data_IF_623140716586
#
_entry.id   IF_623140716586
#
_cell.length_a   1.000
_cell.length_b   1.000
_cell.length_c   1.000
_cell.angle_alpha   90.00
_cell.angle_beta   90.00
_cell.angle_gamma   90.00
#
_symmetry.space_group_name_H-M   'P 1'
#
loop_
_entity.id
_entity.type
_entity.pdbx_description
1 polymer ?
#
# COMPACT_ATOMS: atom_id res chain seq x y z
N UNK A 1 -3.34 6.03 -43.95
CA UNK A 1 -3.42 4.66 -43.59
C UNK A 1 -3.48 4.30 -42.30
N UNK A 2 -4.89 4.51 -41.86
CA UNK A 2 -5.33 3.53 -40.21
C UNK A 2 -4.98 2.58 -40.35
N UNK A 3 -4.62 1.95 -39.38
CA UNK A 3 -4.88 0.63 -38.44
C UNK A 3 -5.56 0.35 -37.11
N UNK A 4 -6.92 0.27 -37.45
CA UNK A 4 -7.96 0.09 -36.62
C UNK A 4 -6.78 -1.42 -35.47
N UNK A 5 -6.92 -1.37 -34.49
CA UNK A 5 -6.10 -2.68 -33.79
C UNK A 5 -7.03 -2.91 -32.79
N UNK A 6 -7.42 -4.45 -33.21
CA UNK A 6 -8.36 -5.65 -32.41
C UNK A 6 -8.36 -5.63 -30.88
N UNK A 7 -9.81 -5.24 -30.13
CA UNK A 7 -10.21 -5.62 -28.95
C UNK A 7 -9.77 -7.25 -28.54
N UNK A 8 -8.44 -7.18 -27.89
CA UNK A 8 -8.28 -8.71 -27.07
C UNK A 8 -8.79 -7.98 -25.80
N UNK A 9 -9.72 -8.86 -24.83
CA UNK A 9 -10.28 -8.90 -24.00
C UNK A 9 -8.97 -9.19 -22.78
N UNK A 10 -8.96 -8.76 -22.20
CA UNK A 10 -7.95 -8.96 -20.97
C UNK A 10 -8.37 -10.44 -20.49
N UNK A 11 -7.38 -10.62 -19.61
CA UNK A 11 -6.97 -12.05 -18.72
C UNK A 11 -8.27 -11.65 -17.23
N UNK A 12 -8.11 -12.51 -16.76
CA UNK A 12 -9.21 -12.45 -15.72
C UNK A 12 -8.09 -11.27 -14.46
N UNK A 13 -9.05 -10.86 -13.98
CA UNK A 13 -8.21 -10.26 -12.93
C UNK A 13 -7.24 -10.41 -11.95
N UNK A 14 -6.94 -10.16 -10.89
CA UNK A 14 -6.52 -10.48 -9.66
C UNK A 14 -8.10 -10.45 -8.87
N UNK A 15 -8.37 -12.01 -8.34
CA UNK A 15 -9.34 -12.34 -7.49
C UNK A 15 -8.91 -11.77 -6.41
N UNK A 16 -9.90 -10.90 -5.42
CA UNK A 16 -9.49 -10.24 -4.24
C UNK A 16 -10.05 -11.27 -3.15
N UNK A 17 -10.50 -12.68 -3.46
CA UNK A 17 -11.29 -13.87 -2.11
C UNK A 17 -9.91 -13.60 -1.11
N UNK A 18 -10.08 -13.69 0.28
CA UNK A 18 -9.70 -13.92 1.25
C UNK A 18 -8.98 -14.98 1.04
N UNK A 19 -7.56 -15.88 0.64
CA UNK A 19 -7.28 -17.45 1.39
C UNK A 19 -7.99 -17.85 2.92
N UNK A 20 -8.79 -18.93 2.89
CA UNK A 20 -9.81 -19.32 4.02
C UNK A 20 -8.77 -20.20 4.75
N UNK A 21 -7.43 -19.81 5.31
CA UNK A 21 -7.47 -21.05 6.37
C UNK A 21 -8.35 -21.85 7.31
N UNK A 22 -8.49 -23.21 5.95
CA UNK A 22 -8.93 -24.54 6.99
C UNK A 22 -8.69 -24.82 8.03
N UNK A 23 -9.23 -24.49 8.98
CA UNK A 23 -9.61 -25.38 10.78
C UNK A 23 -9.57 -26.60 10.30
N UNK A 24 -8.46 -27.15 10.93
CA UNK A 24 -8.66 -28.84 11.03
C UNK A 24 -9.86 -29.51 11.18
N UNK A 25 -9.80 -30.98 11.23
CA UNK A 25 -10.52 -32.03 11.55
C UNK A 25 -9.58 -33.00 11.93
N UNK A 26 -8.93 -33.60 12.88
CA UNK A 26 -8.43 -34.72 12.53
C UNK A 26 -8.89 -36.31 12.77
N UNK A 27 -8.54 -37.09 11.61
CA UNK A 27 -8.40 -38.25 12.29
C UNK A 27 -7.01 -39.07 11.93
N UNK A 28 -6.66 -40.26 12.60
CA UNK A 28 -5.40 -40.24 12.96
C UNK A 28 -5.92 -42.14 12.26
N UNK A 29 -4.47 -42.59 12.24
CA UNK A 29 -4.35 -44.74 11.75
C UNK A 29 -3.93 -44.67 10.64
N UNK A 30 -2.74 -45.22 9.50
CA UNK A 30 -3.08 -46.40 10.60
C UNK A 30 -1.57 -46.77 9.49
N UNK A 31 -0.23 -47.48 10.12
CA UNK A 31 0.98 -47.81 9.45
C UNK A 31 0.99 -48.67 8.36
N UNK A 32 1.87 -48.20 7.29
CA UNK A 32 2.90 -49.46 6.64
C UNK A 32 4.00 -49.41 6.42
N UNK A 33 4.63 -50.50 6.80
CA UNK A 33 6.45 -50.18 6.97
C UNK A 33 7.08 -50.69 5.45
N UNK A 34 7.98 -50.40 5.13
CA UNK A 34 9.07 -50.94 4.43
C UNK A 34 9.69 -49.30 3.73
N UNK A 35 11.42 -49.46 4.48
CA UNK A 35 12.38 -50.36 4.37
C UNK A 35 12.86 -50.33 2.89
N UNK A 36 13.69 -49.79 2.35
CA UNK A 36 15.46 -49.80 2.66
C UNK A 36 15.85 -48.37 2.16
N UNK A 37 17.33 -48.51 3.19
CA UNK A 37 18.72 -48.03 3.13
C UNK A 37 18.81 -46.96 2.48
N UNK A 38 19.35 -45.41 3.04
CA UNK A 38 21.02 -45.52 3.71
C UNK A 38 21.68 -45.01 2.39
N UNK A 39 22.29 -43.71 2.49
CA UNK A 39 23.46 -42.87 2.24
C UNK A 39 23.53 -42.10 3.09
N UNK A 40 24.64 -41.94 4.14
CA UNK A 40 24.50 -40.97 5.22
C UNK A 40 25.99 -40.12 4.32
N UNK A 41 25.58 -38.29 4.35
CA UNK A 41 26.51 -37.61 3.68
C UNK A 41 26.33 -37.17 5.55
N UNK A 42 27.40 -37.09 6.79
CA UNK A 42 27.58 -35.94 7.58
C UNK A 42 28.32 -35.09 7.58
N UNK A 43 27.96 -33.46 8.28
CA UNK A 43 28.72 -32.77 8.94
C UNK A 43 27.91 -32.30 9.60
N UNK A 44 27.98 -31.27 10.93
CA UNK A 44 27.90 -31.11 12.77
C UNK A 44 27.49 -30.07 12.33
N UNK A 45 27.11 -29.07 12.38
CA UNK A 45 27.02 -27.53 13.15
C UNK A 45 26.05 -27.89 14.47
N UNK A 46 26.46 -28.08 15.79
CA UNK A 46 25.76 -27.85 16.86
C UNK A 46 25.93 -26.89 17.89
N UNK A 47 25.05 -26.23 17.92
CA UNK A 47 25.13 -24.68 19.27
C UNK A 47 25.13 -25.23 20.26
N UNK A 48 26.01 -24.31 20.98
CA UNK A 48 27.06 -25.15 22.28
C UNK A 48 26.18 -24.55 23.35
N UNK A 49 26.67 -25.02 24.29
CA UNK A 49 25.64 -24.94 25.66
C UNK A 49 25.60 -23.80 26.31
N UNK A 50 24.63 -23.53 26.89
CA UNK A 50 24.18 -22.21 27.84
C UNK A 50 25.00 -22.65 28.76
N UNK A 51 25.63 -21.63 29.45
CA UNK A 51 26.48 -21.46 30.79
C UNK A 51 25.26 -21.20 32.16
N UNK A 52 25.41 -22.48 32.73
CA UNK A 52 25.04 -21.86 34.33
C UNK A 52 25.54 -21.12 34.79
N UNK A 53 24.99 -19.98 35.51
CA UNK A 53 25.60 -19.14 36.88
C UNK A 53 24.86 -19.25 37.88
N UNK A 54 24.47 -20.19 38.47
CA UNK A 54 24.03 -20.16 40.12
C UNK A 54 24.87 -19.56 41.08
N UNK A 55 24.13 -18.61 41.63
CA UNK A 55 24.33 -18.19 43.34
C UNK A 55 25.74 -17.63 43.46
N UNK A 56 25.40 -16.45 43.87
CA UNK A 56 26.41 -14.92 44.71
C UNK A 56 26.11 -14.16 44.94
N UNK A 57 26.07 -14.00 46.28
CA UNK A 57 25.21 -13.06 47.07
C UNK A 57 25.64 -11.06 46.67
N UNK A 58 24.60 -10.88 47.27
CA UNK A 58 24.30 -9.45 47.12
C UNK A 58 25.55 -8.07 48.40
N UNK A 59 25.98 -7.29 47.69
CA UNK A 59 25.83 -6.14 48.74
C UNK A 59 27.09 -5.21 47.69
N UNK A 60 26.81 -3.99 47.59
CA UNK A 60 27.37 -3.27 47.08
C UNK A 60 27.12 -1.49 46.28
N UNK A 61 26.32 -0.77 47.25
CA UNK A 61 26.07 0.34 46.76
C UNK A 61 25.61 0.82 45.06
N UNK A 62 24.43 1.13 45.17
CA UNK A 62 23.56 2.23 43.69
C UNK A 62 23.98 3.25 44.59
N UNK A 63 24.83 4.04 43.37
CA UNK A 63 24.54 5.19 43.10
C UNK A 63 23.54 5.63 42.62
N UNK A 64 22.30 6.32 43.40
CA UNK A 64 21.14 6.70 42.21
C UNK A 64 21.66 8.10 41.55
N UNK A 65 21.79 7.93 40.57
CA UNK A 65 21.57 9.17 39.32
C UNK A 65 20.50 9.90 40.25
N UNK A 66 20.94 11.37 40.85
CA UNK A 66 19.84 12.09 40.98
C UNK A 66 19.09 12.55 40.05
N UNK A 67 17.38 12.55 40.99
CA UNK A 67 16.62 12.84 39.51
C UNK A 67 16.80 14.46 39.48
N UNK A 68 16.33 14.58 38.66
CA UNK A 68 16.44 16.44 37.43
C UNK A 68 15.44 16.80 38.58
N UNK A 69 16.05 18.52 39.25
CA UNK A 69 15.22 19.01 40.07
C UNK A 69 14.01 19.82 39.05
N UNK A 70 12.78 20.29 39.96
CA UNK A 70 12.03 20.44 39.36
C UNK A 70 11.80 22.34 39.01
N UNK A 71 12.29 22.52 37.71
CA UNK A 71 12.36 23.74 37.57
C UNK A 71 10.62 24.49 37.35
N UNK A 72 10.64 25.24 37.93
CA UNK A 72 8.88 25.80 37.33
C UNK A 72 8.68 26.74 35.93
N UNK A 73 8.92 25.94 35.32
CA UNK A 73 8.79 26.66 33.57
C UNK A 73 6.90 26.54 33.30
N UNK A 74 6.61 27.82 33.61
CA UNK A 74 4.90 27.95 32.78
C UNK A 74 5.22 27.48 31.22
N UNK A 75 4.97 25.99 31.33
CA UNK A 75 4.82 25.49 29.60
C UNK A 75 3.39 25.12 29.96
N UNK A 76 2.69 26.11 28.82
CA UNK A 76 1.30 25.43 28.41
C UNK A 76 1.05 24.09 27.92
N UNK A 77 0.12 23.31 28.39
CA UNK A 77 0.10 22.02 28.23
C UNK A 77 -0.54 21.58 26.37
N UNK A 78 0.14 22.21 25.52
CA UNK A 78 -0.08 22.56 24.06
C UNK A 78 0.18 21.33 23.44
N UNK A 79 -0.78 20.53 23.43
CA UNK A 79 -1.04 18.91 22.62
C UNK A 79 -3.06 18.58 23.28
N UNK A 80 -3.63 19.18 22.61
CA UNK A 80 -5.22 18.92 22.30
C UNK A 80 -5.08 17.40 21.40
N UNK A 81 -5.63 16.41 21.82
CA UNK A 81 -5.97 15.42 21.50
C UNK A 81 -7.05 16.56 20.65
N UNK A 82 -7.08 16.75 19.48
CA UNK A 82 -8.74 16.56 18.86
C UNK A 82 -9.63 16.03 18.81
N UNK A 83 -10.34 15.90 19.36
CA UNK A 83 -11.62 14.36 19.66
C UNK A 83 -12.22 15.07 18.80
N UNK A 84 -12.89 14.26 17.86
CA UNK A 84 -13.65 14.68 16.65
C UNK A 84 -15.08 14.79 17.13
N UNK A 85 -15.70 15.86 17.10
CA UNK A 85 -17.14 15.95 18.00
C UNK A 85 -17.90 14.54 16.99
N UNK A 86 -19.04 14.25 17.91
CA UNK A 86 -19.48 13.19 17.33
C UNK A 86 -20.24 12.60 15.58
N UNK A 87 -20.46 14.49 15.77
CA UNK A 87 -21.19 14.42 13.99
C UNK A 87 -19.99 14.92 12.71
N UNK A 88 -18.79 15.45 13.06
CA UNK A 88 -17.63 15.85 12.50
C UNK A 88 -17.04 14.30 11.56
N UNK A 89 -17.39 14.47 10.46
CA UNK A 89 -16.33 12.62 9.09
C UNK A 89 -15.21 13.73 9.11
N UNK A 90 -14.02 12.90 9.42
CA UNK A 90 -12.75 13.03 9.32
C UNK A 90 -12.81 12.05 7.75
N UNK A 91 -11.64 12.89 6.82
CA UNK A 91 -11.48 12.48 5.74
C UNK A 91 -10.04 12.49 5.60
N UNK A 92 -9.43 11.24 5.21
CA UNK A 92 -7.73 11.72 4.85
C UNK A 92 -7.84 11.81 3.48
N UNK A 93 -7.04 12.84 2.62
CA UNK A 93 -7.28 13.53 1.49
C UNK A 93 -5.45 13.42 0.88
N UNK A 94 -5.33 12.67 -0.03
CA UNK A 94 -3.79 12.85 -0.20
C UNK A 94 -3.04 13.96 -0.98
N UNK A 95 -2.14 13.87 -0.88
CA UNK A 95 -1.29 15.06 -1.20
C UNK A 95 -0.66 14.35 -2.43
N UNK A 96 0.09 15.17 -3.79
CA UNK A 96 0.62 14.91 -4.80
C UNK A 96 -0.25 14.65 -6.06
N UNK A 97 -0.02 13.88 -6.92
CA UNK A 97 -1.16 13.52 -8.14
C UNK A 97 -2.70 13.74 -8.10
N UNK A 98 -3.15 13.19 -6.95
CA UNK A 98 -4.09 12.81 -6.72
C UNK A 98 -5.30 14.12 -5.98
N UNK A 99 -4.31 15.09 -5.40
CA UNK A 99 -4.76 16.38 -4.57
C UNK A 99 -5.42 16.83 -5.39
N UNK A 100 -5.15 17.46 -6.23
CA UNK A 100 -6.02 18.55 -7.63
C UNK A 100 -7.52 18.07 -7.57
N UNK A 101 -7.66 16.38 -7.71
CA UNK A 101 -8.66 15.96 -8.61
C UNK A 101 -9.62 15.46 -7.20
N UNK A 102 -8.94 15.11 -6.01
CA UNK A 102 -9.55 14.97 -4.75
C UNK A 102 -10.27 16.34 -3.82
N UNK A 103 -9.56 17.36 -4.07
CA UNK A 103 -10.46 18.93 -3.49
C UNK A 103 -11.32 19.08 -4.91
N UNK A 104 -11.30 19.09 -5.89
CA UNK A 104 -12.39 19.43 -7.42
C UNK A 104 -13.68 18.27 -7.15
N UNK A 105 -13.30 17.33 -6.39
CA UNK A 105 -14.49 16.27 -6.06
C UNK A 105 -15.44 16.66 -4.83
N UNK A 106 -13.93 17.15 -3.73
CA UNK A 106 -14.89 17.35 -2.68
C UNK A 106 -15.75 18.88 -2.63
N UNK A 107 -15.50 19.84 -3.92
CA UNK A 107 -16.34 21.32 -4.09
C UNK A 107 -17.39 20.69 -4.89
N UNK A 108 -17.27 19.81 -6.05
CA UNK A 108 -18.63 19.29 -6.58
C UNK A 108 -19.27 18.34 -5.51
N UNK A 109 -19.16 17.65 -4.80
CA UNK A 109 -20.07 17.02 -3.99
C UNK A 109 -20.69 17.85 -2.92
N UNK A 110 -20.33 19.49 -2.52
CA UNK A 110 -20.79 20.13 -1.72
C UNK A 110 -20.43 19.68 -0.48
N UNK A 111 -19.27 19.20 -0.25
CA UNK A 111 -18.87 18.47 0.88
C UNK A 111 -17.80 19.97 1.74
N UNK A 112 -16.92 20.07 0.79
CA UNK A 112 -15.74 21.42 1.04
C UNK A 112 -15.27 21.92 -0.12
N UNK A 113 -15.28 23.53 -0.17
CA UNK A 113 -14.31 23.80 -1.09
C UNK A 113 -13.40 24.40 -0.26
N UNK A 114 -12.10 24.28 -0.41
CA UNK A 114 -10.17 24.32 -0.44
C UNK A 114 -10.17 25.46 -1.01
N UNK A 115 -9.26 26.14 -0.74
CA UNK A 115 -8.73 27.16 -1.21
C UNK A 115 -7.06 26.90 -1.00
N UNK A 116 -6.25 27.25 -2.39
CA UNK A 116 -5.14 26.86 -2.39
C UNK A 116 -4.15 27.50 -1.27
N UNK A 117 -4.45 28.65 -0.34
CA UNK A 117 -4.05 29.29 0.80
C UNK A 117 -4.19 28.63 2.23
N UNK A 118 -5.07 27.58 2.35
CA UNK A 118 -5.67 26.82 3.39
C UNK A 118 -4.59 25.68 3.17
N UNK A 119 -4.50 25.15 2.46
CA UNK A 119 -3.98 23.81 2.30
C UNK A 119 -2.40 24.20 1.97
N UNK A 120 -1.42 25.46 2.58
CA UNK A 120 -0.61 25.75 2.11
C UNK A 120 0.45 25.31 3.07
N UNK A 121 -0.23 25.53 4.59
CA UNK A 121 0.97 25.63 6.06
C UNK A 121 0.04 24.66 6.99
N UNK A 122 -1.33 24.08 6.38
CA UNK A 122 -2.25 23.36 7.44
C UNK A 122 -2.29 21.95 6.50
N UNK A 123 -1.85 20.93 7.75
CA UNK A 123 -1.86 19.60 7.40
C UNK A 123 -3.50 18.98 7.72
N UNK A 124 -4.17 20.01 8.68
CA UNK A 124 -5.49 19.69 9.38
C UNK A 124 -6.50 20.83 8.47
N UNK A 125 -7.43 20.73 8.23
CA UNK A 125 -8.20 21.80 8.12
C UNK A 125 -10.26 21.56 8.17
N UNK A 126 -10.24 22.07 8.66
CA UNK A 126 -12.25 22.13 9.38
C UNK A 126 -12.85 22.94 8.47
N UNK A 127 -13.76 22.53 7.65
CA UNK A 127 -14.98 23.03 6.96
C UNK A 127 -16.36 22.52 6.57
N UNK A 128 -17.39 23.05 6.66
CA UNK A 128 -18.65 22.63 6.87
C UNK A 128 -19.17 21.31 7.32
N UNK A 129 -18.50 21.00 8.52
CA UNK A 129 -19.10 19.95 9.20
C UNK A 129 -17.95 18.71 9.05
N UNK A 130 -16.82 18.81 8.20
CA UNK A 130 -15.62 17.86 7.31
C UNK A 130 -14.53 18.36 8.28
N UNK A 131 -13.94 17.11 8.57
CA UNK A 131 -12.47 17.46 8.99
C UNK A 131 -11.30 16.59 7.74
N UNK A 132 -10.86 17.84 6.96
CA UNK A 132 -9.84 17.09 5.85
C UNK A 132 -8.34 17.44 6.63
N UNK A 133 -7.80 15.93 6.46
CA UNK A 133 -6.27 16.04 6.65
C UNK A 133 -5.84 15.62 5.22
N UNK A 134 -4.82 16.50 5.36
CA UNK A 134 -3.69 15.92 4.14
C UNK A 134 -2.60 14.96 4.45
N UNK A 135 -3.11 14.24 4.23
CA UNK A 135 -1.57 12.77 4.44
C UNK A 135 -0.78 12.46 2.84
N UNK A 136 -0.03 11.75 3.34
CA UNK A 136 0.71 11.15 1.70
C UNK A 136 0.32 10.07 1.30
N UNK A 137 -0.01 9.83 -0.09
CA UNK A 137 -0.69 9.06 -0.54
C UNK A 137 -0.67 7.42 0.05
N UNK A 138 0.62 6.91 0.59
CA UNK A 138 0.90 5.53 0.95
C UNK A 138 0.27 5.54 2.30
N UNK A 139 0.18 6.55 3.41
CA UNK A 139 -0.02 7.09 4.96
C UNK A 139 -1.57 6.75 4.69
N UNK A 140 -2.44 7.16 3.81
CA UNK A 140 -3.90 7.01 3.94
C UNK A 140 -5.04 5.88 4.29
N UNK A 141 -3.60 4.46 3.67
CA UNK A 141 -5.04 3.31 4.58
C UNK A 141 -4.23 3.22 5.95
N UNK A 142 -3.05 3.71 6.44
CA UNK A 142 -3.27 4.07 7.96
C UNK A 142 -3.67 4.63 8.65
N UNK A 143 -3.88 5.87 8.01
CA UNK A 143 -4.99 6.46 8.71
C UNK A 143 -6.29 6.56 9.19
N UNK A 144 -6.87 5.46 7.71
CA UNK A 144 -8.22 5.00 8.06
C UNK A 144 -8.59 3.85 9.19
N UNK A 145 -7.36 2.68 8.62
CA UNK A 145 -7.47 1.14 9.66
C UNK A 145 -7.68 1.82 11.35
N UNK A 146 -6.74 2.76 11.42
CA UNK A 146 -6.29 3.25 12.22
C UNK A 146 -7.10 4.13 13.29
N UNK A 147 -8.38 4.40 12.51
CA UNK A 147 -9.68 5.42 12.94
C UNK A 147 -9.25 6.84 13.18
N UNK A 148 -8.24 7.58 12.59
CA UNK A 148 -7.68 8.41 13.00
C UNK A 148 -8.21 9.40 12.01
N UNK A 149 -8.83 9.00 10.77
CA UNK A 149 -9.70 9.52 9.75
C UNK A 149 -10.88 8.36 9.45
N UNK A 150 -12.22 8.87 9.23
CA UNK A 150 -13.14 7.87 8.81
C UNK A 150 -13.52 7.32 7.57
N UNK A 151 -12.88 8.31 6.83
CA UNK A 151 -12.78 7.90 5.41
C UNK A 151 -11.42 8.48 5.12
N UNK A 152 -11.17 8.14 3.82
CA UNK A 152 -9.33 8.17 2.97
C UNK A 152 -9.81 8.29 1.21
N UNK A 153 -9.50 9.08 0.50
CA UNK A 153 -9.00 9.39 -0.81
C UNK A 153 -8.01 8.42 -1.17
N UNK A 154 -7.66 7.41 -1.68
CA UNK A 154 -6.40 6.54 -2.05
C UNK A 154 -6.26 5.85 -3.41
N UNK A 155 -5.40 5.91 -3.91
CA UNK A 155 -5.08 4.99 -5.36
C UNK A 155 -5.27 3.59 -5.64
N UNK A 156 -5.75 3.03 -5.99
CA UNK A 156 -6.17 1.33 -6.20
C UNK A 156 -4.75 0.81 -5.95
N UNK A 157 -3.70 1.16 -6.72
CA UNK A 157 -2.08 1.07 -6.81
C UNK A 157 -1.72 0.75 -4.84
N UNK A 158 -2.31 1.42 -4.55
CA UNK A 158 -1.67 1.43 -2.89
C UNK A 158 -2.51 0.43 -2.27
N UNK A 159 -3.30 -0.15 -2.34
CA UNK A 159 -4.71 -0.75 -2.26
C UNK A 159 -4.12 -1.76 -2.21
N UNK A 160 -3.11 -2.30 -3.63
CA UNK A 160 -2.98 -3.72 -3.45
C UNK A 160 -1.72 -4.15 -2.99
N UNK A 161 -0.90 -3.21 -2.84
CA UNK A 161 0.25 -2.84 -1.92
C UNK A 161 0.39 -2.72 -0.60
N UNK A 162 -0.86 -2.60 -0.01
CA UNK A 162 -1.05 -2.09 1.55
C UNK A 162 -2.67 -3.04 1.76
N UNK A 163 -1.80 -4.32 2.68
CA UNK A 163 -3.21 -4.89 3.12
C UNK A 163 -3.46 -3.89 4.26
N UNK A 164 -4.96 -4.01 4.04
CA UNK A 164 -5.53 -3.20 5.34
C UNK A 164 -7.41 -3.75 5.92
N UNK A 165 -7.37 -3.07 7.06
CA UNK A 165 -8.93 -3.39 7.06
C UNK A 165 -9.76 -2.72 6.66
N UNK A 166 -9.73 -1.25 6.20
CA UNK A 166 -10.73 -0.63 5.66
C UNK A 166 -11.79 -1.28 4.48
N UNK A 167 -12.56 -0.84 4.36
CA UNK A 167 -13.52 -1.04 2.78
C UNK A 167 -13.33 -0.06 2.13
N UNK A 168 -13.46 -0.45 0.73
CA UNK A 168 -13.48 0.09 -0.18
C UNK A 168 -14.45 0.22 -0.68
N UNK A 169 -14.88 1.68 -1.00
CA UNK A 169 -16.83 2.29 -1.44
C UNK A 169 -16.70 1.83 -2.47
N UNK A 170 -16.10 3.53 -3.20
CA UNK A 170 -16.48 3.92 -4.34
C UNK A 170 -15.25 4.09 -5.02
N UNK A 171 -15.08 3.40 -6.69
CA UNK A 171 -14.57 3.91 -7.39
C UNK A 171 -14.98 5.62 -7.87
N UNK A 172 -13.87 6.51 -7.57
CA UNK A 172 -14.19 7.88 -8.05
C UNK A 172 -13.69 8.47 -9.43
N UNK A 173 -13.18 7.29 -9.80
CA UNK A 173 -13.27 7.76 -11.46
C UNK A 173 -12.13 8.67 -12.59
N UNK A 174 -11.34 8.97 -10.76
CA UNK A 174 -10.17 9.90 -11.20
C UNK A 174 -8.81 9.75 -11.25
N UNK A 175 -8.14 9.81 -11.25
CA UNK A 175 -6.13 9.94 -11.10
C UNK A 175 -5.64 8.50 -12.21
N UNK A 176 -6.08 8.15 -12.89
CA UNK A 176 -6.33 6.95 -13.76
C UNK A 176 -4.57 6.40 -14.16
N UNK A 177 -4.48 5.62 -13.58
CA UNK A 177 -3.12 5.14 -14.11
C UNK A 177 -3.04 3.03 -14.57
N UNK A 178 -1.95 2.95 -15.07
CA UNK A 178 -1.57 1.21 -15.07
C UNK A 178 0.20 0.78 -14.90
N UNK A 179 -0.48 0.10 -13.63
CA UNK A 179 0.80 -1.13 -13.33
C UNK A 179 1.39 -1.73 -14.66
N UNK A 180 2.47 -1.30 -15.05
CA UNK A 180 2.96 -2.26 -16.13
C UNK A 180 4.19 -2.59 -15.81
N UNK A 181 5.17 -3.81 -16.44
CA UNK A 181 5.89 -4.04 -16.73
C UNK A 181 7.00 -3.39 -18.05
N UNK A 182 7.80 -2.63 -17.76
CA UNK A 182 8.55 -2.13 -18.76
C UNK A 182 9.92 -2.74 -18.69
N UNK A 183 10.70 -2.83 -19.89
CA UNK A 183 12.10 -2.94 -19.94
C UNK A 183 12.83 -2.39 -20.97
N UNK A 184 13.60 -2.13 -21.35
CA UNK A 184 15.14 -1.15 -22.00
C UNK A 184 14.65 -1.68 -23.45
N UNK A 185 14.26 -0.21 -24.20
CA UNK A 185 13.72 -0.85 -25.63
C UNK A 185 14.85 -1.95 -26.60
N UNK A 186 16.09 -1.57 -26.24
CA UNK A 186 16.90 -2.60 -26.63
C UNK A 186 16.71 -4.22 -26.08
N UNK A 187 16.25 -4.12 -25.29
CA UNK A 187 15.70 -5.78 -24.67
C UNK A 187 15.16 -6.41 -25.35
N UNK A 188 15.70 -7.89 -25.60
CA UNK A 188 14.85 -8.73 -26.10
C UNK A 188 13.89 -9.36 -25.73
N UNK A 189 13.39 -9.01 -24.81
CA UNK A 189 12.16 -9.23 -23.60
C UNK A 189 10.80 -8.81 -24.32
N UNK A 190 10.34 -9.56 -24.19
CA UNK A 190 8.60 -9.26 -25.02
C UNK A 190 7.58 -9.81 -24.69
N UNK A 191 7.77 -10.85 -23.79
CA UNK A 191 6.85 -11.73 -22.95
C UNK A 191 7.41 -12.98 -22.32
N UNK A 192 6.78 -13.56 -21.68
CA UNK A 192 6.80 -14.92 -20.92
C UNK A 192 7.75 -15.85 -21.52
N UNK A 193 7.63 -16.12 -22.97
CA UNK A 193 8.66 -16.87 -24.26
C UNK A 193 9.76 -16.58 -23.91
N UNK A 194 10.47 -15.29 -23.72
CA UNK A 194 11.46 -14.56 -24.05
C UNK A 194 11.92 -14.66 -22.52
N UNK A 195 11.29 -14.28 -21.72
CA UNK A 195 11.90 -13.87 -19.97
C UNK A 195 13.46 -15.18 -19.22
N UNK A 196 14.26 -14.83 -18.84
CA UNK A 196 15.16 -15.58 -18.53
C UNK A 196 14.30 -16.54 -16.81
N UNK A 197 14.82 -17.54 -16.91
CA UNK A 197 14.90 -18.66 -15.54
C UNK A 197 13.98 -17.70 -14.83
N UNK A 198 15.08 -17.05 -14.03
CA UNK A 198 14.55 -15.53 -13.16
C UNK A 198 14.95 -14.31 -13.37
N UNK A 199 14.00 -13.26 -13.83
CA UNK A 199 13.65 -12.43 -14.31
C UNK A 199 14.09 -11.56 -12.51
N UNK A 200 14.76 -10.45 -13.04
CA UNK A 200 14.95 -9.70 -11.84
C UNK A 200 14.47 -8.01 -12.30
N UNK A 201 13.51 -7.70 -11.29
CA UNK A 201 12.23 -6.31 -11.17
C UNK A 201 12.88 -5.16 -10.26
N UNK A 202 12.70 -4.34 -10.51
CA UNK A 202 13.15 -2.94 -9.52
C UNK A 202 11.20 -2.25 -9.60
N UNK A 203 10.82 -2.10 -8.15
CA UNK A 203 9.64 -1.38 -8.33
C UNK A 203 9.25 -0.65 -6.64
N UNK A 204 8.19 -0.02 -6.48
CA UNK A 204 8.08 0.34 -5.45
C UNK A 204 6.85 -0.03 -4.62
N UNK A 205 6.18 -1.48 -5.55
CA UNK A 205 5.47 -2.20 -5.12
C UNK A 205 5.31 -3.79 -5.53
N UNK A 206 6.57 -4.17 -4.24
CA UNK A 206 7.02 -5.41 -4.05
C UNK A 206 6.32 -6.44 -4.03
N UNK A 207 5.33 -6.41 -3.72
CA UNK A 207 3.79 -7.62 -2.76
C UNK A 207 3.42 -7.90 -4.43
N UNK A 208 2.91 -6.48 -5.35
CA UNK A 208 1.97 -6.55 -6.11
C UNK A 208 2.88 -7.07 -7.27
N UNK A 209 4.16 -6.75 -7.50
CA UNK A 209 4.91 -7.34 -8.85
C UNK A 209 5.02 -8.63 -8.21
N UNK A 210 5.33 -8.92 -6.82
CA UNK A 210 5.86 -10.87 -6.60
C UNK A 210 4.84 -11.55 -6.74
N UNK A 211 3.34 -10.98 -6.33
CA UNK A 211 2.21 -11.90 -6.38
C UNK A 211 2.03 -12.19 -8.34
N UNK A 212 2.39 -11.14 -8.93
CA UNK A 212 1.56 -11.06 -10.50
C UNK A 212 2.43 -12.14 -11.19
N UNK A 213 3.97 -12.46 -10.89
CA UNK A 213 4.80 -13.17 -11.40
C UNK A 213 4.33 -14.47 -11.21
N UNK A 214 4.72 -14.51 -9.70
CA UNK A 214 3.86 -15.44 -8.73
C UNK A 214 2.78 -16.40 -9.74
N UNK A 215 1.83 -15.45 -10.28
CA UNK A 215 0.69 -15.95 -10.50
C UNK A 215 0.46 -16.54 -11.80
N UNK A 216 2.05 -15.94 -12.88
CA UNK A 216 2.12 -17.10 -13.99
C UNK A 216 3.53 -18.20 -13.64
N UNK A 217 3.65 -18.23 -13.03
CA UNK A 217 4.74 -19.61 -12.36
C UNK A 217 6.38 -18.62 -13.20
N UNK A 218 6.28 -17.52 -13.21
CA UNK A 218 7.75 -17.12 -13.48
C UNK A 218 8.54 -16.59 -12.33
N UNK A 219 9.86 -17.39 -11.69
CA UNK A 219 10.08 -16.62 -10.86
C UNK A 219 10.79 -15.67 -11.27
N UNK A 220 11.12 -14.69 -10.16
CA UNK A 220 11.56 -13.36 -9.75
C UNK A 220 12.13 -12.39 -8.60
N UNK A 221 13.01 -11.90 -8.91
CA UNK A 221 14.31 -11.11 -8.14
C UNK A 221 13.15 -10.02 -7.81
N UNK A 222 12.89 -9.33 -6.53
CA UNK A 222 12.26 -7.93 -6.88
C UNK A 222 13.01 -7.13 -5.98
N UNK A 223 13.78 -6.20 -6.84
CA UNK A 223 14.39 -5.27 -6.04
C UNK A 223 13.16 -3.87 -5.19
N UNK A 224 13.51 -3.66 -4.52
CA UNK A 224 12.08 -2.54 -3.71
C UNK A 224 12.99 -1.27 -4.22
N UNK A 225 12.40 -0.84 -4.61
CA UNK A 225 12.88 1.07 -5.00
C UNK A 225 12.15 1.71 -4.34
N UNK A 226 12.20 3.41 -4.01
CA UNK A 226 11.39 4.30 -3.01
C UNK A 226 11.18 5.29 -3.77
N UNK A 227 12.27 5.22 -5.39
CA UNK A 227 12.37 6.39 -6.39
C UNK A 227 12.62 6.12 -7.19
N UNK A 228 12.90 7.18 -8.41
CA UNK A 228 14.06 6.57 -9.64
C UNK A 228 14.21 5.90 -10.04
N UNK A 229 12.80 4.91 -10.08
CA UNK A 229 12.57 3.47 -10.65
C UNK A 229 13.31 3.19 -12.28
N UNK A 230 12.67 4.02 -13.20
CA UNK A 230 13.18 4.38 -14.13
C UNK A 230 15.10 3.76 -14.99
N UNK A 231 15.66 4.58 -13.79
CA UNK A 231 17.57 4.30 -13.79
C UNK A 231 17.88 2.84 -14.06
N UNK A 232 17.41 2.04 -12.90
CA UNK A 232 17.58 0.69 -12.48
C UNK A 232 17.85 -0.14 -13.74
N UNK A 233 17.12 0.03 -15.01
CA UNK A 233 17.80 -1.03 -15.95
C UNK A 233 18.67 -0.28 -16.70
N UNK A 234 18.74 1.06 -16.46
CA UNK A 234 19.96 1.74 -17.69
C UNK A 234 21.31 1.55 -16.45
N UNK A 235 20.97 1.34 -15.71
CA UNK A 235 22.64 1.16 -15.06
C UNK A 235 22.86 -0.42 -14.42
N UNK A 236 22.13 -1.77 -15.08
CA UNK A 236 22.49 -2.84 -15.00
C UNK A 236 21.60 -3.13 -13.77
N UNK A 237 20.99 -2.64 -13.15
CA UNK A 237 21.19 -3.42 -11.31
C UNK A 237 19.35 -4.45 -12.16
N UNK A 238 18.63 -4.13 -12.97
CA UNK A 238 17.34 -5.22 -13.08
C UNK A 238 16.96 -5.35 -14.43
N UNK A 239 16.41 -6.42 -14.77
CA UNK A 239 16.47 -6.51 -16.20
C UNK A 239 15.33 -5.60 -16.87
N UNK A 240 14.38 -5.42 -15.50
CA UNK A 240 12.91 -4.30 -16.75
C UNK A 240 12.60 -3.75 -15.02
N UNK A 241 11.44 -3.05 -15.08
CA UNK A 241 11.18 -2.38 -13.53
C UNK A 241 9.05 -2.69 -14.12
N UNK A 242 8.80 -2.83 -12.43
CA UNK A 242 7.57 -2.40 -12.42
C UNK A 242 6.84 -1.08 -11.82
N UNK A 243 6.16 -0.53 -12.61
CA UNK A 243 6.21 0.59 -11.90
C UNK A 243 4.32 1.23 -12.50
N UNK A 244 4.57 2.74 -11.86
CA UNK A 244 2.94 3.01 -12.58
C UNK A 244 2.76 4.15 -13.12
N UNK A 245 2.79 3.75 -15.14
CA UNK A 245 2.34 4.90 -15.59
C UNK A 245 0.75 5.45 -16.65
N UNK A 246 0.69 6.76 -16.86
CA UNK A 246 -0.48 7.30 -16.94
C UNK A 246 -0.24 7.82 -18.86
N UNK A 247 0.53 8.26 -18.79
CA UNK A 247 0.79 8.39 -20.72
C UNK A 247 1.78 8.41 -20.98
N UNK A 248 2.67 7.30 -20.18
CA UNK A 248 3.92 6.54 -20.86
C UNK A 248 5.00 7.32 -21.16
N UNK A 249 4.53 8.73 -20.76
CA UNK A 249 5.93 9.76 -21.21
C UNK A 249 6.97 9.30 -20.10
N UNK A 250 7.47 9.01 -19.31
CA UNK A 250 8.31 8.62 -17.94
C UNK A 250 9.06 7.57 -18.60
N UNK A 251 8.94 6.80 -19.02
CA UNK A 251 9.09 5.43 -19.85
C UNK A 251 9.81 5.86 -21.07
N UNK A 252 8.83 6.32 -22.22
CA UNK A 252 9.56 6.93 -23.33
C UNK A 252 10.84 7.60 -23.23
N UNK A 253 11.30 8.25 -22.11
CA UNK A 253 12.04 9.85 -21.96
C UNK A 253 13.57 8.89 -21.53
N UNK A 254 12.59 7.81 -20.67
CA UNK A 254 13.73 6.53 -19.88
C UNK A 254 14.31 5.62 -21.10
N UNK A 255 14.01 5.87 -22.21
CA UNK A 255 14.24 4.44 -23.25
C UNK A 255 13.10 2.97 -22.73
N UNK A 256 12.37 3.01 -21.73
CA UNK A 256 11.68 1.69 -21.64
C UNK A 256 10.11 1.74 -22.53
N UNK A 257 10.01 0.39 -22.88
CA UNK A 257 8.99 -0.06 -23.38
C UNK A 257 7.97 -0.97 -22.49
N UNK A 258 7.04 -0.86 -22.20
CA UNK A 258 6.05 -1.84 -21.88
C UNK A 258 5.82 -3.31 -22.53
N UNK A 259 5.91 -4.20 -21.90
CA UNK A 259 5.85 -5.68 -22.06
C UNK A 259 4.49 -6.23 -21.72
N UNK A 260 3.83 -6.11 -20.49
CA UNK A 260 3.05 -6.25 -20.05
C UNK A 260 2.23 -5.35 -19.05
N UNK A 261 0.76 -5.31 -18.48
CA UNK A 261 0.09 -4.33 -18.17
C UNK A 261 -0.28 -5.21 -16.75
N UNK A 262 0.02 -5.03 -15.21
CA UNK A 262 -0.57 -5.92 -14.25
C UNK A 262 -1.61 -5.68 -13.82
N UNK A 263 -2.38 -4.33 -14.24
CA UNK A 263 -3.54 -3.90 -13.71
C UNK A 263 -3.92 -2.21 -14.07
N UNK A 264 -5.45 -1.96 -14.03
CA UNK A 264 -6.00 -0.53 -13.88
C UNK A 264 -5.17 0.38 -12.79
N UNK A 265 -5.35 1.18 -12.20
CA UNK A 265 -5.61 2.62 -10.91
C UNK A 265 -6.46 3.24 -11.45
N UNK A 266 -7.09 3.66 -9.98
CA UNK A 266 -8.13 4.70 -10.03
C UNK A 266 -7.92 5.04 -8.65
N UNK A 267 -8.04 6.55 -8.33
CA UNK A 267 -8.73 6.98 -6.80
C UNK A 267 -9.94 5.98 -6.63
N UNK A 268 -9.80 5.57 -5.42
CA UNK A 268 -10.97 5.06 -4.39
C UNK A 268 -10.92 5.68 -3.14
N UNK A 269 -12.28 5.64 -2.54
CA UNK A 269 -12.90 5.62 -1.39
C UNK A 269 -12.68 4.73 -0.27
N UNK A 270 -12.33 5.04 0.73
CA UNK A 270 -11.61 3.78 1.43
C UNK A 270 -12.68 4.24 3.43
N UNK A 271 -13.19 3.27 3.57
CA UNK A 271 -13.99 3.33 4.79
C UNK A 271 -13.69 2.89 6.03
N UNK A 272 -13.18 3.45 7.62
CA UNK A 272 -12.40 2.89 8.29
C UNK A 272 -14.18 2.16 9.13
N UNK A 273 -14.06 0.48 9.37
CA UNK A 273 -15.02 -0.47 9.47
C UNK A 273 -15.75 -0.01 10.90
N UNK A 274 -15.15 0.55 11.95
CA UNK A 274 -16.01 0.54 13.33
C UNK A 274 -16.43 1.97 12.68
N UNK A 275 -16.26 2.89 11.81
CA UNK A 275 -16.46 4.44 11.29
C UNK A 275 -17.97 3.89 10.85
N UNK A 276 -17.87 3.13 9.62
CA UNK A 276 -18.95 2.29 9.90
C UNK A 276 -20.36 2.37 10.34
N UNK A 277 -20.11 1.45 11.87
CA UNK A 277 -20.98 0.77 12.48
C UNK A 277 -21.45 2.27 13.93
N UNK A 278 -20.51 3.08 14.27
CA UNK A 278 -20.89 3.97 15.10
C UNK A 278 -21.29 5.08 15.00
N UNK A 279 -20.55 5.50 13.55
CA UNK A 279 -20.89 6.64 12.89
C UNK A 279 -21.97 6.81 11.42
N UNK A 280 -22.61 5.84 11.26
CA UNK A 280 -23.07 5.46 10.33
C UNK A 280 -23.97 5.77 9.24
N UNK A 281 -24.95 7.05 10.09
CA UNK A 281 -25.83 8.45 9.05
C UNK A 281 -24.62 9.32 9.00
N UNK A 282 -23.80 9.86 9.26
CA UNK A 282 -22.68 10.78 9.05
C UNK A 282 -21.77 10.40 7.89
N UNK A 283 -21.36 8.76 8.17
CA UNK A 283 -20.37 8.45 7.15
C UNK A 283 -21.01 8.29 5.56
N UNK A 284 -22.30 7.39 6.06
CA UNK A 284 -22.62 7.00 4.60
C UNK A 284 -23.76 8.38 3.54
N UNK A 285 -24.00 9.31 4.13
CA UNK A 285 -23.86 10.61 3.81
C UNK A 285 -22.70 11.52 3.10
N UNK A 286 -21.62 11.29 3.59
CA UNK A 286 -20.26 11.87 3.10
C UNK A 286 -20.00 11.05 1.54
N UNK A 287 -20.50 9.33 1.79
CA UNK A 287 -20.14 8.43 0.66
C UNK A 287 -21.20 8.78 -0.51
N UNK A 288 -21.97 8.76 -0.04
CA UNK A 288 -23.43 9.21 -0.88
C UNK A 288 -23.06 10.71 -1.64
N UNK A 289 -23.20 11.43 -1.33
CA UNK A 289 -22.53 13.00 -2.00
C UNK A 289 -21.52 12.25 -3.21
N UNK A 290 -19.82 11.87 -2.34
CA UNK A 290 -19.14 11.31 -3.15
C UNK A 290 -18.70 10.80 -4.04
N UNK A 291 -20.34 9.54 -3.84
CA UNK A 291 -20.55 8.66 -4.97
C UNK A 291 -21.38 9.76 -5.98
N UNK A 292 -22.21 10.04 -6.08
CA UNK A 292 -23.09 11.26 -7.09
C UNK A 292 -21.90 11.68 -7.80
N UNK A 293 -21.00 12.68 -7.10
CA UNK A 293 -19.89 13.57 -7.41
C UNK A 293 -19.12 12.04 -8.68
N UNK A 294 -18.78 11.45 -8.30
CA UNK A 294 -18.11 10.42 -9.12
C UNK A 294 -18.85 10.09 -10.44
N UNK A 295 -20.27 10.38 -10.15
CA UNK A 295 -20.62 9.73 -11.42
C UNK A 295 -21.17 10.92 -12.67
N UNK A 296 -20.98 11.78 -12.08
CA UNK A 296 -21.24 12.81 -12.87
C UNK A 296 -19.85 13.51 -13.81
N UNK A 297 -18.83 12.89 -13.29
CA UNK A 297 -17.68 13.34 -13.97
C UNK A 297 -17.24 12.46 -15.67
N UNK A 298 -18.50 11.28 -16.00
CA UNK A 298 -18.41 10.62 -16.92
C UNK A 298 -18.69 11.03 -18.24
#
# INVERSE_FOLDING_TARGET
MERTWTQHRPPVGLDPSPVRHARGRGHGVEEHLRSERLVACRRRGQPGPLSERLGGRLVGDRTAHPAPAAGAGRGTPGGRCLVTSAEQVAIAVPTGALHDGALSLLARSGLARLGAEELGRQLLVERDGLRVILVRPSDVPAYVDHGAADLGIVGKDILWETPGAHYELVDLRFGGCRLVLAVPDASSLDGPETWPPMIRVATKYPRTAAAWFESRGQAVEVVQLHGSVELAPQVGLVDGIVDLTATGRTLRDNRLRITAVLGTSTARLIANQASLKTRTAAVQSVVAKMREASSDAG
#
